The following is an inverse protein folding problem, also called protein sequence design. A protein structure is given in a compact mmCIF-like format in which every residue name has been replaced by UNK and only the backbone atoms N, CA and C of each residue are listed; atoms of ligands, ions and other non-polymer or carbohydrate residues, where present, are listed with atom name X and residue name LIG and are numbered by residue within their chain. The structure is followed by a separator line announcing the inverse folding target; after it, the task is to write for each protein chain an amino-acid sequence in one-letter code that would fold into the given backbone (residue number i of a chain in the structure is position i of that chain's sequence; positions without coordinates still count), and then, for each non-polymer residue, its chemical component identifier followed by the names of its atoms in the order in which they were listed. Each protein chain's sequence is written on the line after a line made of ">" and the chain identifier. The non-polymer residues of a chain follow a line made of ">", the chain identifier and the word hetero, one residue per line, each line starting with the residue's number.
data_IF_465254968221
#
_entry.id   IF_465254968221
#
_cell.length_a   1.000
_cell.length_b   1.000
_cell.length_c   1.000
_cell.angle_alpha   90.00
_cell.angle_beta   90.00
_cell.angle_gamma   90.00
#
_symmetry.space_group_name_H-M   'P 1'
#
loop_
_entity.id
_entity.type
_entity.pdbx_description
1 polymer ?
#
# COMPACT_ATOMS: atom_id res chain seq x y z
N UNK A 1 -8.48 -15.41 1.90
CA UNK A 1 -10.10 -15.24 2.98
C UNK A 1 -10.89 -14.98 1.18
N UNK A 2 -12.16 -15.33 1.11
CA UNK A 2 -12.95 -15.29 0.22
C UNK A 2 -12.98 -13.96 -0.45
N UNK A 3 -13.61 -13.54 -1.31
CA UNK A 3 -14.30 -12.44 -2.21
C UNK A 3 -15.30 -11.35 -1.11
N UNK A 4 -15.74 -11.87 -0.39
CA UNK A 4 -16.61 -11.12 0.37
C UNK A 4 -16.16 -10.97 1.72
N UNK A 5 -15.25 -11.61 2.62
CA UNK A 5 -13.72 -11.62 3.55
C UNK A 5 -13.06 -10.04 3.14
N UNK A 6 -12.81 -10.25 1.95
CA UNK A 6 -12.05 -9.34 1.70
C UNK A 6 -12.25 -8.24 1.90
N UNK A 7 -13.72 -8.08 0.94
CA UNK A 7 -14.47 -6.68 0.69
C UNK A 7 -14.90 -6.02 2.00
N UNK A 8 -15.32 -6.76 2.84
CA UNK A 8 -15.53 -6.57 4.67
C UNK A 8 -13.79 -5.49 5.00
N UNK A 9 -12.96 -6.71 5.18
CA UNK A 9 -11.75 -6.26 5.24
C UNK A 9 -11.26 -4.69 5.02
N UNK A 10 -11.17 -4.16 3.54
CA UNK A 10 -10.85 -3.47 2.80
C UNK A 10 -12.06 -1.86 3.78
N UNK A 11 -13.47 -2.73 4.05
CA UNK A 11 -13.86 -1.39 4.86
C UNK A 11 -13.50 -1.37 6.36
N UNK A 12 -13.01 -2.15 7.05
CA UNK A 12 -12.25 -1.98 8.42
C UNK A 12 -11.03 -1.54 8.23
N UNK A 13 -9.99 -2.03 7.49
CA UNK A 13 -9.04 -0.69 7.46
C UNK A 13 -9.17 0.75 7.07
N UNK A 14 -10.07 1.13 5.86
CA UNK A 14 -10.40 2.40 5.87
C UNK A 14 -11.04 2.98 7.20
N UNK A 15 -11.89 2.24 8.17
CA UNK A 15 -12.25 2.85 9.25
C UNK A 15 -11.40 3.09 9.98
N UNK A 16 -10.71 2.16 9.80
CA UNK A 16 -9.34 2.06 11.21
C UNK A 16 -8.38 3.31 11.01
N UNK A 17 -7.99 3.89 9.58
CA UNK A 17 -6.88 4.29 9.10
C UNK A 17 -8.01 6.00 9.56
N UNK A 18 -9.11 6.00 9.19
CA UNK A 18 -10.01 7.13 9.87
C UNK A 18 -9.72 7.79 11.23
N UNK A 19 -9.59 6.95 11.93
CA UNK A 19 -10.10 6.55 13.34
C UNK A 19 -8.68 7.12 13.83
N UNK A 20 -7.44 6.30 13.20
CA UNK A 20 -5.83 6.92 13.69
C UNK A 20 -5.78 8.31 13.02
N UNK A 21 -6.34 8.86 11.54
CA UNK A 21 -6.08 9.75 10.99
C UNK A 21 -6.58 11.04 12.03
N UNK A 22 -7.66 11.27 12.69
CA UNK A 22 -8.26 11.73 13.66
C UNK A 22 -7.83 11.92 15.04
N UNK A 23 -7.22 11.07 15.62
CA UNK A 23 -6.09 11.07 16.55
C UNK A 23 -4.74 11.90 16.50
N UNK A 24 -4.41 11.22 15.23
CA UNK A 24 -2.77 11.77 14.77
C UNK A 24 -3.01 13.45 14.34
N UNK A 25 -3.79 13.89 14.14
CA UNK A 25 -4.14 14.97 13.95
C UNK A 25 -4.67 15.95 15.52
N UNK A 26 -5.19 15.62 16.59
CA UNK A 26 -5.48 15.98 17.53
C UNK A 26 -3.67 15.77 18.29
N UNK A 27 -2.55 14.97 17.89
CA UNK A 27 -1.71 15.01 18.43
C UNK A 27 -0.74 16.30 18.05
N UNK A 28 -1.15 16.74 16.60
CA UNK A 28 -0.29 17.61 16.01
C UNK A 28 1.48 17.26 15.86
N UNK A 29 1.09 16.51 15.33
CA UNK A 29 2.91 15.84 15.36
C UNK A 29 2.51 15.80 13.55
N UNK A 30 2.57 16.38 12.93
CA UNK A 30 2.49 16.29 11.35
C UNK A 30 3.53 15.17 10.34
N UNK A 31 4.69 14.85 10.63
CA UNK A 31 5.09 13.29 10.68
C UNK A 31 4.34 12.19 11.30
N UNK A 32 3.94 12.17 12.26
CA UNK A 32 2.94 11.30 12.66
C UNK A 32 1.84 11.07 12.02
N UNK A 33 1.09 12.25 11.25
CA UNK A 33 -0.10 12.04 10.61
C UNK A 33 0.03 11.76 9.24
N UNK A 34 1.33 11.76 8.16
CA UNK A 34 1.83 11.20 7.15
C UNK A 34 1.63 9.26 7.54
N UNK A 35 1.92 8.88 8.56
CA UNK A 35 1.36 7.08 8.66
C UNK A 35 -0.18 7.04 8.35
N UNK A 36 -1.02 7.96 8.16
CA UNK A 36 -2.37 8.10 7.62
C UNK A 36 -2.60 7.96 6.37
N UNK A 37 -1.43 8.49 5.58
CA UNK A 37 -1.07 8.46 4.26
C UNK A 37 -0.75 7.16 3.59
N UNK A 38 0.35 7.10 4.71
CA UNK A 38 0.84 5.49 3.83
C UNK A 38 -0.08 4.15 4.13
N UNK A 39 -1.23 4.32 5.20
CA UNK A 39 -1.80 3.38 5.34
C UNK A 39 -2.83 3.20 4.05
N UNK A 40 -2.78 4.28 4.17
CA UNK A 40 -4.37 5.15 2.69
C UNK A 40 -3.95 4.62 1.41
N UNK A 41 -2.22 4.55 1.35
CA UNK A 41 -1.50 4.09 0.03
C UNK A 41 -1.67 2.49 -0.27
N UNK A 42 -1.40 1.69 1.15
CA UNK A 42 -1.50 0.33 1.46
C UNK A 42 -3.06 0.05 0.77
N UNK A 43 -3.59 0.43 1.46
CA UNK A 43 -5.48 0.05 1.62
C UNK A 43 -5.85 0.85 -0.42
N UNK A 44 -5.32 1.60 -0.94
CA UNK A 44 -5.21 1.33 -2.25
C UNK A 44 -4.96 0.60 -2.92
N UNK A 45 -3.58 -0.18 -2.80
CA UNK A 45 -3.10 -0.82 -3.65
C UNK A 45 -3.80 -2.31 -3.10
N UNK A 46 -4.17 -2.49 -1.54
CA UNK A 46 -5.12 -3.50 -1.70
C UNK A 46 -6.52 -3.69 -2.49
N UNK A 47 -6.90 -2.50 -2.41
CA UNK A 47 -8.10 -2.19 -3.10
C UNK A 47 -8.31 -3.01 -4.65
N UNK A 48 -7.06 -2.04 -5.30
CA UNK A 48 -6.74 -2.74 -6.52
C UNK A 48 -6.67 -4.33 -7.40
N UNK A 49 -5.96 -4.68 -6.22
CA UNK A 49 -5.53 -6.32 -5.88
C UNK A 49 -6.89 -6.55 -6.21
N UNK A 50 -7.73 -6.48 -5.18
CA UNK A 50 -9.04 -6.97 -4.73
C UNK A 50 -9.94 -7.09 -6.24
N UNK A 51 -10.31 -6.18 -6.78
CA UNK A 51 -10.38 -5.53 -8.20
C UNK A 51 -10.11 -6.62 -9.09
N UNK A 52 -8.95 -6.81 -8.79
CA UNK A 52 -8.22 -7.98 -10.18
C UNK A 52 -8.32 -9.29 -9.97
N UNK A 53 -9.23 -9.27 -8.59
CA UNK A 53 -9.15 -10.80 -7.98
C UNK A 53 -8.53 -11.54 -7.14
N UNK A 54 -7.01 -10.57 -7.06
CA UNK A 54 -6.15 -11.05 -5.97
C UNK A 54 -6.43 -10.67 -4.94
N UNK A 55 -5.69 -12.10 -4.01
CA UNK A 55 -5.81 -12.10 -2.69
C UNK A 55 -4.98 -10.92 -1.56
N UNK A 56 -4.95 -10.07 -1.25
CA UNK A 56 -4.05 -9.09 -0.64
C UNK A 56 -3.72 -9.27 0.79
N UNK A 57 -4.51 -10.41 1.07
CA UNK A 57 -3.94 -11.04 2.46
C UNK A 57 -2.79 -11.80 2.70
N UNK A 58 -2.47 -12.48 0.89
CA UNK A 58 -1.72 -13.63 0.52
C UNK A 58 -0.63 -13.21 0.10
N UNK A 59 -0.76 -11.32 -0.20
CA UNK A 59 0.47 -10.60 -1.00
C UNK A 59 1.57 -10.44 0.60
N UNK A 60 2.42 -11.21 0.89
CA UNK A 60 3.54 -10.75 1.72
C UNK A 60 5.09 -11.69 1.04
N UNK A 61 6.27 -11.20 1.59
CA UNK A 61 7.58 -12.16 1.51
C UNK A 61 7.23 -13.44 1.94
N UNK A 62 6.49 -13.66 2.80
CA UNK A 62 6.37 -14.88 3.29
C UNK A 62 5.72 -15.96 2.42
N UNK A 63 4.85 -15.24 1.80
CA UNK A 63 4.01 -16.51 0.83
C UNK A 63 4.59 -16.26 -0.72
N UNK A 64 5.12 -15.19 -0.68
CA UNK A 64 6.37 -15.02 -2.10
C UNK A 64 5.65 -14.24 -3.08
N UNK A 65 4.38 -13.89 -2.71
CA UNK A 65 3.31 -12.85 -3.64
C UNK A 65 3.75 -11.07 -3.24
N UNK A 66 4.08 -10.35 -3.87
CA UNK A 66 4.07 -8.78 -4.14
C UNK A 66 2.31 -8.36 -4.11
N UNK A 67 1.87 -7.82 -3.85
CA UNK A 67 1.18 -6.64 -3.60
C UNK A 67 1.37 -5.96 -5.05
N UNK A 68 0.75 -6.04 -5.82
CA UNK A 68 0.78 -5.58 -7.44
C UNK A 68 0.55 -3.65 -6.70
N UNK A 69 1.47 -3.06 -7.54
CA UNK A 69 1.43 -1.32 -7.27
C UNK A 69 2.07 -0.64 -8.52
N UNK A 70 0.83 -0.12 -8.86
CA UNK A 70 1.37 0.63 -10.07
C UNK A 70 2.60 2.01 -9.48
N UNK A 71 3.12 2.52 -10.99
CA UNK A 71 4.35 3.46 -10.28
C UNK A 71 3.35 4.59 -9.83
N UNK A 72 2.44 5.11 -10.19
CA UNK A 72 2.02 6.30 -9.26
C UNK A 72 1.41 6.27 -7.99
N UNK A 73 1.39 4.98 -7.21
CA UNK A 73 1.22 4.29 -6.16
C UNK A 73 2.35 4.62 -5.48
N UNK A 74 3.89 3.86 -5.94
CA UNK A 74 4.82 3.94 -5.28
C UNK A 74 5.42 5.22 -5.02
N UNK A 75 4.90 6.05 -6.27
CA UNK A 75 5.57 7.45 -6.08
C UNK A 75 4.49 8.25 -4.87
N UNK A 76 3.64 7.86 -4.45
CA UNK A 76 2.74 8.86 -3.84
C UNK A 76 3.08 7.78 -2.28
N UNK A 77 3.23 6.63 -2.02
CA UNK A 77 3.91 6.01 -1.06
C UNK A 77 5.40 6.71 -0.96
N UNK A 78 5.89 6.93 -1.53
CA UNK A 78 7.50 7.68 -1.43
C UNK A 78 6.82 8.74 -0.79
N UNK A 79 6.59 9.82 -1.45
CA UNK A 79 6.02 11.16 -0.80
C UNK A 79 5.84 11.24 0.66
N UNK A 80 5.23 10.17 1.18
CA UNK A 80 4.29 10.26 2.74
C UNK A 80 5.59 9.49 3.35
N UNK A 81 7.01 9.02 3.05
CA UNK A 81 7.75 8.16 2.97
C UNK A 81 8.29 9.43 3.41
N UNK A 82 8.79 10.52 2.68
CA UNK A 82 9.74 11.30 2.89
C UNK A 82 9.74 12.00 3.40
N UNK A 83 8.21 12.68 4.06
CA UNK A 83 7.76 13.60 4.71
C UNK A 83 8.14 12.85 6.34
N UNK A 84 8.27 11.51 6.86
CA UNK A 84 8.47 11.36 7.80
C UNK A 84 9.59 10.98 7.98
N UNK A 85 10.82 10.38 6.95
CA UNK A 85 12.26 10.03 7.22
C UNK A 85 13.05 10.68 6.56
N UNK A 86 13.01 11.60 5.64
CA UNK A 86 13.78 12.58 4.92
C UNK A 86 14.25 12.09 4.56
N UNK A 87 13.66 10.93 3.20
CA UNK A 87 15.00 10.61 2.33
C UNK A 87 15.52 8.90 2.89
N UNK A 88 15.62 8.90 3.96
CA UNK A 88 15.96 7.73 4.68
C UNK A 88 15.34 6.00 3.92
N UNK A 89 14.10 6.10 3.65
CA UNK A 89 12.95 5.11 3.62
C UNK A 89 12.89 4.96 2.16
N UNK A 90 12.45 4.29 0.89
CA UNK A 90 12.43 4.51 -0.07
C UNK A 90 12.20 3.08 -0.65
N UNK A 91 10.90 2.70 -1.25
CA UNK A 91 9.70 2.11 -1.71
C UNK A 91 10.66 1.69 -3.17
N UNK A 92 10.90 0.56 -3.47
CA UNK A 92 11.11 0.58 -4.83
C UNK A 92 10.66 0.22 -5.38
N UNK A 93 10.46 0.52 -6.97
CA UNK A 93 9.15 0.36 -7.86
C UNK A 93 10.01 -1.16 -8.02
N UNK A 94 9.24 -2.21 -8.61
CA UNK A 94 9.66 -3.63 -9.26
C UNK A 94 9.64 -3.34 -10.67
N UNK A 95 10.92 -3.37 -11.30
CA UNK A 95 11.15 -3.21 -12.57
C UNK A 95 10.54 -4.14 -13.39
N UNK A 96 9.57 -3.12 -13.99
CA UNK A 96 8.66 -4.59 -15.70
C UNK A 96 9.94 -5.25 -15.58
N UNK A 97 9.42 -6.86 -15.31
CA UNK A 97 10.15 -7.97 -15.74
C UNK A 97 10.53 -7.62 -17.22
N UNK A 98 11.97 -7.69 -17.55
CA UNK A 98 12.44 -7.47 -18.66
C UNK A 98 12.35 -8.69 -19.25
N UNK A 99 11.19 -8.91 -20.20
CA UNK A 99 11.03 -9.54 -21.39
C UNK A 99 11.70 -10.50 -22.08
N UNK A 100 12.13 -11.61 -21.65
CA UNK A 100 13.25 -12.01 -22.22
C UNK A 100 12.24 -12.64 -23.32
N UNK A 101 13.01 -11.89 -24.46
CA UNK A 101 12.70 -12.45 -25.75
C UNK A 101 14.02 -13.49 -25.74
N UNK A 102 13.43 -14.62 -25.67
CA UNK A 102 14.48 -16.22 -26.37
C UNK A 102 13.96 -16.36 -27.49
N UNK A 103 14.53 -15.73 -28.89
CA UNK A 103 14.86 -15.86 -29.89
C UNK A 103 14.92 -16.88 -30.25
N UNK A 104 14.39 -18.33 -30.59
CA UNK A 104 14.49 -19.74 -30.98
C UNK A 104 15.31 -19.75 -31.93
#
# INVERSE_FOLDING_TARGET
>A
MTKSERAHALEQMDAAIKQFYGRAVQIGNHPFIEFAGVMTAYLNSCKQAHAAGIDFTDCNRHNGQRLPMESFEVDYLNEKLDCIFDGRVIAQQTPAAAVRHQSS
#
